data_IF_375963007454
#
_entry.id   IF_375963007454
#
_cell.length_a   1.000
_cell.length_b   1.000
_cell.length_c   1.000
_cell.angle_alpha   90.00
_cell.angle_beta   90.00
_cell.angle_gamma   90.00
#
_symmetry.space_group_name_H-M   'P 1'
#
loop_
_entity.id
_entity.type
_entity.pdbx_description
1 polymer ?
#
# COMPACT_ATOMS: atom_id res chain seq x y z
N UNK A 1 -0.90 -11.59 4.87
CA UNK A 1 -1.12 -11.11 6.23
C UNK A 1 -1.95 -11.10 7.14
N UNK A 2 -1.57 -10.53 8.32
CA UNK A 2 -1.93 -10.43 9.77
C UNK A 2 -2.71 -9.15 10.09
N UNK A 3 -4.05 -9.24 10.66
CA UNK A 3 -4.15 -7.93 11.26
C UNK A 3 -4.61 -8.36 13.05
N UNK A 4 -3.38 -7.54 13.88
CA UNK A 4 -4.10 -7.95 15.04
C UNK A 4 -4.71 -6.07 16.19
N UNK A 5 -5.80 -6.38 16.26
CA UNK A 5 -6.44 -5.15 16.83
C UNK A 5 -6.08 -5.15 18.42
N UNK A 6 -5.19 -4.09 18.48
CA UNK A 6 -4.60 -3.83 20.09
C UNK A 6 -5.08 -3.05 21.26
N UNK A 7 -6.45 -2.67 20.79
CA UNK A 7 -7.15 -1.59 21.00
C UNK A 7 -6.56 -0.40 20.91
N UNK A 8 -5.24 0.70 21.70
CA UNK A 8 -4.37 1.23 21.17
C UNK A 8 -4.32 1.51 19.68
N UNK A 9 -3.46 0.38 19.39
CA UNK A 9 -3.22 0.45 18.15
C UNK A 9 -3.37 -0.88 17.31
N UNK A 10 -3.47 -0.95 15.94
CA UNK A 10 -3.18 -1.81 14.61
C UNK A 10 -2.75 -2.16 14.49
N UNK A 11 -2.07 -3.21 14.40
CA UNK A 11 -0.71 -3.68 14.03
C UNK A 11 -1.02 -4.70 12.70
N UNK A 12 0.24 -4.28 11.49
CA UNK A 12 -0.35 -5.23 10.34
C UNK A 12 1.13 -6.16 10.35
N UNK A 13 0.90 -7.27 9.80
CA UNK A 13 2.08 -8.38 10.03
C UNK A 13 1.60 -8.87 8.72
N UNK A 14 2.77 -8.59 7.78
CA UNK A 14 2.80 -9.16 6.24
C UNK A 14 4.13 -9.43 6.45
N UNK A 15 4.47 -10.70 5.46
CA UNK A 15 5.75 -11.06 4.35
C UNK A 15 6.83 -9.73 4.46
N UNK A 16 7.66 -9.77 4.51
CA UNK A 16 8.64 -8.63 3.92
C UNK A 16 8.58 -8.20 2.61
N UNK A 17 8.26 -9.18 1.50
CA UNK A 17 7.91 -9.10 0.28
C UNK A 17 6.53 -8.26 -0.28
N UNK A 18 5.50 -8.55 0.57
CA UNK A 18 4.78 -7.76 0.40
C UNK A 18 4.80 -6.26 0.79
N UNK A 19 5.40 -5.98 2.19
CA UNK A 19 5.57 -4.73 3.02
C UNK A 19 6.26 -3.78 1.57
N UNK A 20 7.48 -4.21 1.03
CA UNK A 20 7.95 -3.58 -0.26
C UNK A 20 7.38 -3.42 -1.22
N UNK A 21 6.27 -4.62 -1.46
CA UNK A 21 5.84 -4.06 -2.75
C UNK A 21 4.75 -2.97 -2.09
N UNK A 22 3.78 -2.58 -1.55
CA UNK A 22 2.86 -1.55 -0.71
C UNK A 22 3.38 -0.54 -0.86
N UNK A 23 4.85 -0.11 -0.24
CA UNK A 23 5.97 1.08 -0.16
C UNK A 23 6.40 1.45 -1.75
N UNK A 24 6.68 0.80 -2.46
CA UNK A 24 6.93 0.87 -3.58
C UNK A 24 5.99 1.42 -4.48
N UNK A 25 4.53 0.72 -4.27
CA UNK A 25 3.55 1.34 -4.99
C UNK A 25 2.94 2.22 -4.60
N UNK A 26 3.30 2.71 -3.05
CA UNK A 26 3.28 4.14 -2.97
C UNK A 26 3.81 5.05 -3.57
N UNK A 27 5.71 4.86 -2.92
CA UNK A 27 6.31 5.64 -3.55
C UNK A 27 5.68 6.27 -5.10
N UNK A 28 5.57 5.49 -6.06
CA UNK A 28 5.38 5.32 -7.38
C UNK A 28 4.11 6.21 -7.66
N UNK A 29 3.33 5.78 -6.69
CA UNK A 29 1.90 6.68 -6.58
C UNK A 29 2.07 8.68 -6.21
N UNK A 30 3.26 9.02 -5.53
CA UNK A 30 3.44 10.39 -5.21
C UNK A 30 4.11 10.85 -6.01
N UNK A 31 5.43 10.14 -6.72
CA UNK A 31 6.03 11.17 -7.91
C UNK A 31 5.57 10.62 -8.88
N UNK A 32 4.57 9.71 -9.60
CA UNK A 32 4.46 9.89 -11.21
C UNK A 32 2.61 10.51 -10.89
N UNK A 33 2.87 11.74 -11.78
CA UNK A 33 2.19 12.33 -11.42
C UNK A 33 1.07 12.18 -13.22
N UNK A 34 1.87 11.21 -14.09
CA UNK A 34 0.92 10.69 -15.03
C UNK A 34 0.58 9.29 -14.68
N UNK A 35 -0.96 9.01 -15.07
CA UNK A 35 -1.60 7.61 -15.03
C UNK A 35 -1.00 6.57 -15.73
N UNK A 36 -0.46 6.91 -16.96
CA UNK A 36 0.30 6.06 -18.57
C UNK A 36 1.24 5.17 -17.56
N UNK A 37 1.75 6.13 -16.92
CA UNK A 37 3.71 6.10 -17.04
C UNK A 37 3.65 4.79 -15.61
N UNK A 38 2.92 5.51 -14.65
CA UNK A 38 2.35 4.15 -13.17
C UNK A 38 2.09 3.06 -14.10
N UNK A 39 1.03 3.21 -15.08
CA UNK A 39 0.36 2.02 -15.32
C UNK A 39 1.53 1.06 -16.25
N UNK A 40 2.46 1.86 -17.16
CA UNK A 40 3.09 0.67 -18.03
C UNK A 40 4.27 0.60 -17.12
N UNK A 41 4.72 1.17 -15.49
CA UNK A 41 5.75 0.40 -14.93
C UNK A 41 5.20 -0.65 -13.77
N UNK A 42 4.32 -0.34 -13.20
CA UNK A 42 3.68 -1.02 -12.16
C UNK A 42 2.47 -2.21 -12.93
N UNK A 43 1.70 -2.54 -14.14
CA UNK A 43 1.14 -3.10 -14.77
C UNK A 43 -0.41 -3.17 -14.09
N UNK A 44 -0.69 -2.12 -12.92
CA UNK A 44 -1.79 -1.54 -12.57
C UNK A 44 -2.39 -0.50 -12.27
N UNK A 45 -3.29 -0.01 -12.71
CA UNK A 45 -3.97 1.02 -12.36
C UNK A 45 -3.97 1.63 -11.06
N UNK A 46 -3.84 3.17 -11.16
CA UNK A 46 -3.87 3.86 -9.84
C UNK A 46 -5.12 3.42 -8.76
N UNK A 47 -6.01 3.21 -9.28
CA UNK A 47 -7.21 2.80 -9.13
C UNK A 47 -7.65 1.42 -8.57
N UNK A 48 -6.94 0.14 -9.24
CA UNK A 48 -6.57 -0.76 -8.49
C UNK A 48 -5.69 -0.73 -7.36
N UNK A 49 -4.70 0.00 -7.80
CA UNK A 49 -3.76 -0.12 -6.54
C UNK A 49 -4.00 0.89 -5.04
N UNK A 50 -4.94 2.05 -5.37
CA UNK A 50 -5.91 2.46 -4.35
C UNK A 50 -6.85 1.92 -3.65
N UNK A 51 -7.49 0.46 -4.28
CA UNK A 51 -8.74 -0.31 -3.90
C UNK A 51 -8.15 -1.44 -3.02
N UNK A 52 -6.88 -1.70 -3.50
CA UNK A 52 -5.80 -2.31 -2.54
C UNK A 52 -5.57 -2.39 -1.33
N UNK A 53 -4.82 -0.46 -1.32
CA UNK A 53 -4.62 -0.20 -0.48
C UNK A 53 -5.48 0.00 1.00
N UNK A 54 -6.83 0.44 -0.02
CA UNK A 54 -8.32 0.84 1.22
C UNK A 54 -8.66 -0.36 1.50
N UNK A 55 -8.35 -1.75 0.92
CA UNK A 55 -8.77 -2.90 1.47
C UNK A 55 -7.65 -3.44 2.48
N UNK A 56 -6.20 -2.50 2.78
CA UNK A 56 -5.73 -2.77 3.67
C UNK A 56 -6.21 -2.29 5.03
N UNK A 57 -6.36 -2.91 5.96
CA UNK A 57 -6.75 -1.81 7.45
C UNK A 57 -6.07 -0.97 7.59
N UNK A 58 -6.19 0.31 8.44
CA UNK A 58 -6.04 1.87 8.65
C UNK A 58 -4.48 1.04 9.23
N UNK A 59 -3.70 1.23 8.86
CA UNK A 59 -2.02 0.98 9.09
C UNK A 59 -1.77 2.66 9.64
N UNK A 60 -1.22 2.73 11.33
CA UNK A 60 -1.52 3.47 11.68
C UNK A 60 -0.06 3.56 11.51
N UNK A 61 0.39 4.77 10.82
CA UNK A 61 2.17 5.08 11.10
C UNK A 61 2.52 5.25 12.39
N UNK A 62 2.90 4.43 13.05
CA UNK A 62 3.84 4.44 14.44
C UNK A 62 5.02 5.53 14.27
N UNK A 63 5.42 6.70 14.63
CA UNK A 63 6.40 7.45 14.37
C UNK A 63 7.53 7.09 15.27
#
# INVERSE_FOLDING_TARGET
MQVEDLGAEIVVSMPREEYFLVVSLMSEAIETGDERDFQTRTGATKDEVRAILRSLPDLRFGY
#
